data_IF_409758227981
#
_entry.id   IF_409758227981
#
_cell.length_a   1.000
_cell.length_b   1.000
_cell.length_c   1.000
_cell.angle_alpha   90.00
_cell.angle_beta   90.00
_cell.angle_gamma   90.00
#
_symmetry.space_group_name_H-M   'P 1'
#
loop_
_entity.id
_entity.type
_entity.pdbx_description
1 polymer ?
#
# COMPACT_ATOMS: atom_id res chain seq x y z
N UNK A 1 -6.25 -10.82 -5.95
CA UNK A 1 -6.94 -9.46 -5.72
C UNK A 1 -7.98 -9.37 -4.70
N UNK A 2 -7.33 -8.80 -3.59
CA UNK A 2 -7.76 -8.28 -2.22
C UNK A 2 -9.23 -6.98 -2.35
N UNK A 3 -10.27 -7.62 -2.40
CA UNK A 3 -11.70 -6.01 -2.48
C UNK A 3 -10.95 -5.02 -1.44
N UNK A 4 -10.96 -3.99 -1.61
CA UNK A 4 -10.82 -2.76 -0.67
C UNK A 4 -12.17 -2.88 0.47
N UNK A 5 -13.47 -3.63 0.36
CA UNK A 5 -14.40 -3.45 0.90
C UNK A 5 -13.92 -4.36 2.13
N UNK A 6 -13.38 -5.24 2.17
CA UNK A 6 -12.79 -6.61 3.30
C UNK A 6 -11.83 -5.79 3.60
N UNK A 7 -11.00 -4.91 3.43
CA UNK A 7 -9.84 -4.22 4.47
C UNK A 7 -10.16 -3.75 5.84
N UNK A 8 -9.46 -4.26 6.60
CA UNK A 8 -9.44 -3.12 8.42
C UNK A 8 -8.85 -2.10 8.07
N UNK A 9 -9.75 -0.78 8.20
CA UNK A 9 -9.04 0.56 8.72
C UNK A 9 -7.85 0.40 10.06
N UNK A 10 -6.46 0.63 9.45
CA UNK A 10 -5.43 0.58 10.56
C UNK A 10 -4.46 -0.42 10.23
N UNK A 11 -4.84 -1.41 9.54
CA UNK A 11 -3.74 -2.47 9.17
C UNK A 11 -3.14 -2.64 7.99
N UNK A 12 -1.82 -3.15 7.98
CA UNK A 12 -1.18 -2.74 6.62
C UNK A 12 -1.12 -3.96 5.93
N UNK A 13 -0.78 -3.87 4.65
CA UNK A 13 -0.81 -4.68 3.50
C UNK A 13 -0.05 -4.40 2.92
N UNK A 14 0.37 -5.64 1.87
CA UNK A 14 0.99 -5.45 0.41
C UNK A 14 0.45 -4.66 -0.18
N UNK A 15 1.08 -3.74 -0.98
CA UNK A 15 -0.14 -2.63 -1.92
C UNK A 15 1.05 -2.90 -3.25
N UNK A 16 0.34 -2.97 -4.53
CA UNK A 16 1.19 -3.14 -5.37
C UNK A 16 1.42 -1.66 -6.53
N UNK A 17 1.94 -0.99 -6.14
CA UNK A 17 1.96 0.79 -6.78
C UNK A 17 2.62 0.93 -7.90
N UNK A 18 2.06 1.27 -8.91
CA UNK A 18 2.60 2.04 -10.03
C UNK A 18 3.19 2.97 -9.73
N UNK A 19 4.29 3.68 -10.31
CA UNK A 19 4.26 5.23 -10.21
C UNK A 19 4.71 5.75 -12.10
N UNK A 20 4.74 7.25 -12.26
CA UNK A 20 5.24 7.22 -13.30
C UNK A 20 6.44 7.16 -13.80
N UNK A 21 7.16 6.97 -13.10
CA UNK A 21 8.93 6.62 -12.76
C UNK A 21 9.39 5.47 -12.78
N UNK A 22 9.10 4.63 -12.25
CA UNK A 22 9.49 3.80 -12.09
C UNK A 22 8.44 2.13 -11.91
N UNK A 23 8.96 1.03 -12.01
CA UNK A 23 8.20 -0.10 -13.07
C UNK A 23 7.40 -0.11 -11.34
N UNK A 24 5.61 -0.90 -11.33
CA UNK A 24 5.27 -1.26 -10.53
C UNK A 24 6.02 -2.26 -9.35
N UNK A 25 6.16 -1.83 -7.97
CA UNK A 25 6.35 -2.30 -7.01
C UNK A 25 5.49 -2.50 -5.93
N UNK A 26 5.48 -3.83 -5.07
CA UNK A 26 4.92 -4.10 -3.41
C UNK A 26 5.49 -3.15 -2.43
N UNK A 27 4.63 -2.55 -2.31
CA UNK A 27 4.63 -1.46 -0.90
C UNK A 27 4.10 -2.04 0.46
N UNK A 28 4.71 -2.09 1.60
CA UNK A 28 4.11 -2.38 2.73
C UNK A 28 3.51 -0.63 2.70
N UNK A 29 1.56 -0.54 2.94
CA UNK A 29 0.78 0.48 3.15
C UNK A 29 -0.45 0.22 4.19
N UNK A 30 -0.63 0.82 5.28
CA UNK A 30 -1.67 1.31 5.97
C UNK A 30 -2.94 1.49 5.04
N UNK A 31 -3.89 1.05 5.30
CA UNK A 31 -4.96 1.47 4.95
C UNK A 31 -5.90 2.34 5.84
N UNK A 32 -6.18 3.50 5.17
CA UNK A 32 -6.75 4.99 5.97
C UNK A 32 -8.00 4.64 5.63
N UNK A 33 -8.81 3.88 5.09
CA UNK A 33 -10.20 3.91 4.24
C UNK A 33 -10.27 4.23 3.05
N UNK A 34 -11.59 4.64 2.92
CA UNK A 34 -12.09 4.77 1.32
C UNK A 34 -12.41 6.40 1.31
N UNK A 35 -11.34 7.07 0.50
CA UNK A 35 -11.79 8.85 0.62
C UNK A 35 -12.89 9.45 0.60
N UNK A 36 -13.39 10.30 1.06
CA UNK A 36 -14.53 10.71 1.45
C UNK A 36 -15.09 11.36 -0.24
N UNK A 37 -13.87 11.55 -0.81
CA UNK A 37 -14.48 12.32 -2.05
C UNK A 37 -13.95 11.97 -3.44
N UNK A 38 -14.30 10.17 -3.41
CA UNK A 38 -13.95 9.52 -4.65
C UNK A 38 -13.93 7.60 -4.49
N UNK A 39 -14.16 7.58 -5.25
CA UNK A 39 -13.97 5.43 -4.83
C UNK A 39 -13.26 5.11 -4.66
N UNK A 40 -12.14 5.68 -4.55
CA UNK A 40 -10.45 5.39 -3.61
C UNK A 40 -10.02 4.98 -2.67
N UNK A 41 -9.68 4.15 -2.15
CA UNK A 41 -8.89 3.95 -1.24
C UNK A 41 -7.76 4.56 -0.80
N UNK A 42 -7.84 4.81 0.58
CA UNK A 42 -6.68 5.64 0.95
C UNK A 42 -5.38 5.19 2.21
N UNK A 43 -4.47 5.60 1.60
CA UNK A 43 -3.30 4.94 1.97
C UNK A 43 -2.12 5.54 2.75
N UNK A 44 -1.48 5.53 4.17
CA UNK A 44 -0.09 5.35 4.28
C UNK A 44 1.20 4.28 3.98
N UNK A 45 2.11 4.90 3.18
CA UNK A 45 2.57 4.48 3.06
C UNK A 45 4.08 4.73 4.00
N UNK A 46 4.69 3.44 4.43
CA UNK A 46 5.41 3.52 5.42
C UNK A 46 7.27 3.58 4.86
N UNK A 47 7.77 3.25 3.65
CA UNK A 47 8.70 3.21 2.94
C UNK A 47 8.93 3.95 1.50
N UNK A 48 8.01 4.32 1.03
CA UNK A 48 7.72 5.19 -0.15
C UNK A 48 8.30 6.41 0.02
N UNK A 49 10.03 6.20 -0.17
CA UNK A 49 10.42 7.68 0.10
C UNK A 49 10.17 8.44 -0.37
N UNK A 50 9.77 9.60 0.07
CA UNK A 50 9.73 11.10 -1.06
C UNK A 50 10.62 11.51 -2.14
N UNK A 51 11.50 10.88 -3.06
CA UNK A 51 12.35 11.01 -3.95
C UNK A 51 11.74 11.14 -4.73
N UNK A 52 11.33 13.09 -4.63
CA UNK A 52 11.60 13.74 -5.50
C UNK A 52 11.35 13.19 -7.16
N UNK A 53 9.92 12.95 -7.56
CA UNK A 53 9.22 13.12 -9.03
C UNK A 53 8.63 12.51 -8.77
N UNK A 54 7.65 11.56 -8.51
CA UNK A 54 6.67 11.04 -8.49
C UNK A 54 5.58 11.70 -8.50
N UNK A 55 5.26 11.91 -9.75
CA UNK A 55 3.61 13.43 -9.81
C UNK A 55 2.49 12.15 -9.52
N UNK A 56 2.09 11.02 -9.43
CA UNK A 56 1.30 10.26 -9.47
C UNK A 56 1.74 8.28 -8.60
N UNK A 57 1.15 8.16 -7.61
CA UNK A 57 1.40 6.51 -7.40
C UNK A 57 -0.11 6.35 -7.21
N UNK A 58 -0.30 4.97 -8.08
CA UNK A 58 -1.59 4.62 -8.42
C UNK A 58 -1.48 2.95 -7.19
N UNK A 59 -2.32 2.34 -6.20
CA UNK A 59 -2.38 1.55 -5.57
C UNK A 59 -3.38 0.20 -7.10
N UNK A 60 -2.40 -0.87 -8.01
CA UNK A 60 -2.83 -1.44 -8.91
C UNK A 60 -3.79 -3.00 -8.33
N UNK A 61 -2.78 -3.25 -7.17
CA UNK A 61 -3.30 -4.54 -6.52
C UNK A 61 -2.72 -4.43 -5.08
N UNK A 62 -3.98 -5.06 -4.29
CA UNK A 62 -3.75 -5.61 -2.75
C UNK A 62 -3.98 -7.27 -2.99
N UNK A 63 -2.30 -6.95 -2.09
CA UNK A 63 -1.58 -8.17 -1.64
C UNK A 63 -2.72 -8.29 0.17
N UNK A 64 -1.61 -9.74 0.88
CA UNK A 64 -2.19 -10.51 2.06
C UNK A 64 -1.76 -9.20 3.01
N UNK A 65 -2.68 -9.14 4.36
CA UNK A 65 -2.45 -8.45 4.94
C UNK A 65 -1.12 -8.71 5.79
N UNK A 66 -0.37 -7.96 6.22
CA UNK A 66 1.10 -8.00 7.06
C UNK A 66 0.50 -7.94 8.34
N UNK A 67 0.70 -9.52 8.76
CA UNK A 67 0.24 -9.85 10.26
C UNK A 67 1.81 -10.22 10.44
N UNK A 68 2.30 -9.87 12.14
CA UNK A 68 3.30 -9.79 12.86
C UNK A 68 4.12 -10.88 12.25
N UNK A 69 3.90 -11.97 11.84
CA UNK A 69 4.03 -13.19 11.65
C UNK A 69 5.83 -13.21 10.58
N UNK A 70 5.17 -12.27 9.88
CA UNK A 70 6.41 -11.61 8.68
C UNK A 70 7.54 -10.82 9.35
N UNK A 71 7.21 -10.11 10.51
CA UNK A 71 8.09 -9.26 11.36
C UNK A 71 9.84 -9.98 11.34
N UNK A 72 9.82 -11.15 11.52
CA UNK A 72 10.81 -12.26 11.89
C UNK A 72 11.67 -12.60 10.62
N UNK A 73 11.57 -12.25 9.55
CA UNK A 73 12.09 -12.39 8.09
C UNK A 73 13.46 -10.88 8.48
N UNK A 74 13.13 -9.65 9.09
CA UNK A 74 14.45 -8.95 8.59
C UNK A 74 15.29 -8.86 9.80
N UNK A 75 15.63 -10.01 10.25
CA UNK A 75 16.71 -10.33 11.08
C UNK A 75 17.56 -11.59 10.96
N UNK A 76 18.23 -11.09 9.64
CA UNK A 76 19.53 -12.18 9.63
C UNK A 76 20.44 -11.77 8.62
#
# INVERSE_FOLDING_TARGET
MTDIAELNQGRFYWVLVRSSTKDPEWQPARFTGIASHGAGASWDFIGFNGDIGHHFIEVVDIGPEITDDHASLAST
#
